data_IF_219350740347
#
_entry.id   IF_219350740347
#
_cell.length_a   1.000
_cell.length_b   1.000
_cell.length_c   1.000
_cell.angle_alpha   90.00
_cell.angle_beta   90.00
_cell.angle_gamma   90.00
#
_symmetry.space_group_name_H-M   'P 1'
#
loop_
_entity.id
_entity.type
_entity.pdbx_description
1 polymer ?
#
# COMPACT_ATOMS: atom_id res chain seq x y z
N UNK A 1 3.04 -14.44 -17.58
CA UNK A 1 3.88 -15.26 -16.83
C UNK A 1 3.42 -15.98 -15.49
N UNK A 2 3.50 -17.19 -14.98
CA UNK A 2 3.17 -17.53 -13.80
C UNK A 2 4.38 -17.60 -12.44
N UNK A 3 4.21 -16.47 -11.76
CA UNK A 3 5.69 -16.20 -10.91
C UNK A 3 6.04 -17.64 -9.97
N UNK A 4 5.16 -18.33 -10.29
CA UNK A 4 5.47 -19.83 -9.17
C UNK A 4 6.30 -20.54 -10.09
N UNK A 5 6.66 -20.46 -11.67
CA UNK A 5 7.22 -21.21 -12.18
C UNK A 5 8.97 -21.15 -12.43
N UNK A 6 8.85 -19.50 -12.14
CA UNK A 6 10.36 -18.79 -12.56
C UNK A 6 11.21 -19.24 -11.40
N UNK A 7 10.68 -19.28 -9.89
CA UNK A 7 11.52 -19.60 -8.76
C UNK A 7 12.07 -21.17 -8.77
N UNK A 8 11.51 -22.05 -9.61
CA UNK A 8 11.76 -23.50 -9.76
C UNK A 8 12.34 -23.53 -10.86
N UNK A 9 12.55 -23.04 -12.17
CA UNK A 9 13.96 -22.93 -12.84
C UNK A 9 14.87 -22.05 -12.39
N UNK A 10 15.50 -21.51 -11.33
CA UNK A 10 16.33 -20.86 -10.74
C UNK A 10 17.51 -21.75 -10.07
N UNK A 11 16.54 -22.61 -9.31
CA UNK A 11 16.93 -23.86 -8.39
C UNK A 11 18.11 -25.15 -9.00
N UNK A 12 18.10 -24.87 -10.29
CA UNK A 12 19.32 -26.20 -10.97
C UNK A 12 20.36 -25.19 -11.20
N UNK A 13 20.74 -24.02 -11.13
CA UNK A 13 22.31 -23.37 -11.64
C UNK A 13 22.75 -22.90 -9.79
N UNK A 14 22.56 -23.26 -9.21
CA UNK A 14 23.10 -22.86 -7.64
C UNK A 14 24.01 -23.83 -6.90
N UNK A 15 23.64 -25.40 -7.21
CA UNK A 15 24.23 -25.99 -6.66
C UNK A 15 26.09 -25.75 -6.27
N UNK A 16 26.29 -25.34 -7.46
CA UNK A 16 28.44 -25.05 -7.79
C UNK A 16 28.90 -24.18 -7.03
N UNK A 17 27.85 -22.72 -5.99
CA UNK A 17 28.31 -21.74 -5.42
C UNK A 17 28.41 -22.31 -3.52
N UNK A 18 28.21 -23.33 -3.31
CA UNK A 18 27.66 -24.23 -1.90
C UNK A 18 29.55 -24.15 -0.87
N UNK A 19 30.04 -22.70 -0.99
CA UNK A 19 31.40 -22.94 -0.65
C UNK A 19 31.63 -21.96 0.37
N UNK A 20 30.73 -21.00 0.07
CA UNK A 20 30.79 -19.33 1.07
C UNK A 20 30.15 -20.08 2.22
N UNK A 21 31.13 -19.83 3.40
CA UNK A 21 30.28 -20.03 4.97
C UNK A 21 29.06 -19.21 5.04
N UNK A 22 28.23 -19.72 5.22
CA UNK A 22 26.87 -19.28 5.87
C UNK A 22 27.15 -18.57 7.08
N UNK A 23 27.45 -17.28 7.53
CA UNK A 23 26.99 -16.81 8.81
C UNK A 23 25.72 -16.57 8.97
N UNK A 24 25.18 -18.02 10.27
CA UNK A 24 24.04 -17.33 10.58
C UNK A 24 23.52 -16.40 10.41
N UNK A 25 22.51 -15.72 9.92
CA UNK A 25 21.42 -14.99 10.23
C UNK A 25 20.89 -14.85 11.62
N UNK A 26 21.51 -14.50 12.52
CA UNK A 26 21.05 -14.25 14.12
C UNK A 26 20.26 -13.28 13.87
N UNK A 27 18.76 -13.16 13.62
CA UNK A 27 17.70 -12.24 14.06
C UNK A 27 17.81 -11.89 15.56
N UNK A 28 18.29 -10.78 15.69
CA UNK A 28 18.10 -10.54 17.04
C UNK A 28 16.87 -9.54 17.09
N UNK A 29 15.56 -10.63 17.81
CA UNK A 29 14.67 -10.23 18.22
C UNK A 29 14.51 -8.98 18.71
N UNK A 30 15.09 -7.82 18.68
CA UNK A 30 14.48 -6.52 19.58
C UNK A 30 13.37 -6.79 20.05
N UNK A 31 12.88 -7.20 21.31
CA UNK A 31 11.32 -7.43 21.92
C UNK A 31 10.79 -5.79 21.85
N UNK A 32 10.24 -6.17 20.60
CA UNK A 32 9.57 -4.94 20.37
C UNK A 32 8.46 -4.57 21.12
N UNK A 33 8.72 -4.21 22.34
CA UNK A 33 6.92 -4.13 23.53
C UNK A 33 5.99 -2.63 22.92
N UNK A 34 6.34 -2.11 21.96
CA UNK A 34 5.88 -0.97 20.78
C UNK A 34 4.16 -1.33 21.48
N UNK A 35 3.56 -0.73 22.20
CA UNK A 35 1.87 -1.00 22.61
C UNK A 35 1.54 -0.05 21.33
N UNK A 36 0.52 -1.39 20.61
CA UNK A 36 -0.15 -1.30 19.08
C UNK A 36 -1.32 -0.21 19.64
N UNK A 37 -1.09 1.26 18.92
CA UNK A 37 -2.74 2.12 19.31
C UNK A 37 -3.44 0.96 17.92
N UNK A 38 -4.67 0.86 18.45
CA UNK A 38 -5.94 0.54 17.74
C UNK A 38 -6.75 1.96 16.98
N UNK A 39 -7.25 1.99 16.06
CA UNK A 39 -7.77 3.03 15.53
C UNK A 39 -9.06 2.83 16.08
N UNK A 40 -9.82 3.90 16.48
CA UNK A 40 -11.53 3.56 16.11
C UNK A 40 -12.10 3.03 15.21
N UNK A 41 -13.51 2.41 15.47
CA UNK A 41 -14.08 1.66 14.63
C UNK A 41 -14.50 2.37 13.89
N UNK A 42 -14.59 1.90 12.43
CA UNK A 42 -15.78 2.74 11.50
C UNK A 42 -17.02 2.64 11.42
N UNK A 43 -17.52 3.80 10.93
CA UNK A 43 -19.18 4.07 11.38
C UNK A 43 -20.01 4.19 10.08
N UNK A 44 -21.03 4.17 10.02
CA UNK A 44 -21.99 4.67 8.46
C UNK A 44 -21.99 6.05 8.57
N UNK A 45 -21.76 6.92 7.45
CA UNK A 45 -21.50 7.88 7.51
C UNK A 45 -20.10 8.56 7.71
N UNK A 46 -18.73 7.63 8.25
CA UNK A 46 -17.80 8.14 8.42
C UNK A 46 -16.82 9.05 7.37
N UNK A 47 -15.91 9.34 7.09
CA UNK A 47 -15.06 10.18 5.77
C UNK A 47 -13.97 9.23 5.86
N UNK A 48 -13.93 8.92 4.78
CA UNK A 48 -12.96 7.87 4.07
C UNK A 48 -11.58 8.71 2.97
N UNK A 49 -10.67 8.79 3.28
CA UNK A 49 -9.66 9.28 2.29
C UNK A 49 -9.37 8.31 1.04
N UNK A 50 -9.60 8.10 -0.05
CA UNK A 50 -8.69 7.65 -1.29
C UNK A 50 -8.16 7.86 -1.46
N UNK A 51 -6.83 6.83 -1.79
CA UNK A 51 -5.42 7.37 -2.05
C UNK A 51 -4.53 6.49 -2.89
N UNK A 52 -3.64 6.96 -3.70
CA UNK A 52 -2.64 5.86 -4.44
C UNK A 52 -1.33 6.45 -4.28
N UNK A 53 -0.90 5.11 -3.15
CA UNK A 53 0.95 5.54 -2.69
C UNK A 53 1.52 4.56 -3.66
N UNK A 54 0.88 3.89 -4.30
CA UNK A 54 1.40 2.29 -5.48
C UNK A 54 1.88 2.99 -6.88
N UNK A 55 0.66 2.19 -7.41
CA UNK A 55 0.93 2.40 -9.03
C UNK A 55 -0.82 2.98 -8.98
N UNK A 56 -0.86 3.80 -10.12
CA UNK A 56 -2.18 4.59 -10.30
C UNK A 56 -3.17 4.26 -11.17
N UNK A 57 -4.28 4.26 -11.50
CA UNK A 57 -5.75 4.14 -11.62
C UNK A 57 -5.98 4.68 -13.14
N UNK A 58 -7.38 4.12 -13.49
CA UNK A 58 -8.13 5.12 -14.36
C UNK A 58 -8.92 5.69 -13.40
N UNK A 59 -9.75 6.56 -14.61
CA UNK A 59 -10.57 6.88 -14.16
C UNK A 59 -12.32 6.63 -13.78
N UNK A 60 -12.23 5.36 -14.42
CA UNK A 60 -12.99 4.36 -14.34
C UNK A 60 -13.08 3.60 -13.25
N UNK A 61 -11.29 2.87 -12.59
CA UNK A 61 -10.93 2.49 -11.44
C UNK A 61 -11.36 3.68 -10.56
N UNK A 62 -11.22 4.69 -10.70
CA UNK A 62 -11.53 5.79 -9.58
C UNK A 62 -13.03 6.09 -9.36
N UNK A 63 -14.10 6.05 -10.11
CA UNK A 63 -15.64 6.30 -9.78
C UNK A 63 -15.88 4.81 -9.25
N UNK A 64 -15.51 4.08 -9.69
CA UNK A 64 -15.76 2.48 -9.06
C UNK A 64 -15.18 2.13 -7.74
N UNK A 65 -14.10 2.87 -7.51
CA UNK A 65 -13.36 2.95 -6.16
C UNK A 65 -14.30 3.69 -5.12
N UNK A 66 -14.33 4.73 -5.49
CA UNK A 66 -16.04 5.45 -5.09
C UNK A 66 -16.81 5.60 -4.84
N UNK A 67 -17.51 4.55 -5.82
CA UNK A 67 -19.17 4.13 -5.83
C UNK A 67 -19.02 3.17 -4.67
N UNK A 68 -17.94 2.21 -4.97
CA UNK A 68 -18.20 0.93 -3.54
C UNK A 68 -17.70 1.65 -2.28
N UNK A 69 -17.06 2.67 -2.10
CA UNK A 69 -17.27 2.96 -0.62
C UNK A 69 -18.54 3.73 -0.23
N UNK A 70 -19.59 4.31 -1.09
CA UNK A 70 -20.54 5.29 -0.87
C UNK A 70 -21.63 4.06 -0.63
N UNK A 71 -21.70 2.87 -1.17
CA UNK A 71 -22.94 2.09 -1.34
C UNK A 71 -22.44 0.81 0.06
N UNK A 72 -20.90 1.05 1.00
CA UNK A 72 -20.53 0.90 1.78
C UNK A 72 -20.99 1.86 3.15
N UNK A 73 -21.49 2.91 2.98
CA UNK A 73 -22.17 3.74 3.93
C UNK A 73 -21.08 4.85 4.25
N UNK A 74 -20.32 4.76 3.05
CA UNK A 74 -19.22 5.59 3.69
C UNK A 74 -18.95 7.47 3.12
N UNK A 75 -18.69 8.45 3.16
CA UNK A 75 -18.27 9.22 3.10
C UNK A 75 -16.90 9.33 1.87
N UNK A 76 -16.53 9.65 0.66
CA UNK A 76 -15.00 9.61 0.58
C UNK A 76 -14.65 11.01 -0.10
N UNK A 77 -13.31 11.38 0.27
CA UNK A 77 -12.33 12.03 -0.30
C UNK A 77 -11.27 11.26 -0.65
N UNK A 78 -10.17 12.49 -1.65
CA UNK A 78 -9.85 11.93 -2.25
C UNK A 78 -8.90 13.61 -2.53
N UNK A 79 -7.02 13.29 -2.81
CA UNK A 79 -6.29 14.49 -2.72
C UNK A 79 -6.80 14.97 -4.53
N UNK A 80 -6.16 15.77 -5.28
CA UNK A 80 -5.86 15.73 -7.10
C UNK A 80 -4.70 15.20 -7.15
N UNK A 81 -3.76 14.36 -6.37
CA UNK A 81 -3.17 13.74 -6.34
C UNK A 81 -3.28 12.45 -6.76
N UNK A 82 -4.64 11.74 -6.30
CA UNK A 82 -5.13 10.58 -6.32
C UNK A 82 -4.98 10.10 -8.78
N UNK A 83 -4.93 10.87 -9.00
CA UNK A 83 -4.81 10.78 -10.91
C UNK A 83 -3.60 11.27 -11.35
N UNK A 84 -2.75 11.03 -10.67
CA UNK A 84 -1.35 11.85 -11.29
C UNK A 84 -0.51 10.55 -12.22
N UNK A 85 0.19 10.26 -12.79
CA UNK A 85 1.14 9.26 -13.12
C UNK A 85 2.68 9.45 -13.10
N UNK A 86 3.33 8.99 -12.78
CA UNK A 86 4.77 8.61 -13.25
C UNK A 86 5.60 7.37 -13.15
N UNK A 87 5.24 6.74 -14.89
CA UNK A 87 5.65 6.22 -14.85
C UNK A 87 4.69 4.95 -14.40
N UNK A 88 5.63 3.43 -14.06
CA UNK A 88 4.47 2.61 -12.96
C UNK A 88 4.06 3.22 -11.90
N UNK A 89 4.37 3.78 -10.99
CA UNK A 89 3.64 4.37 -10.10
C UNK A 89 2.80 5.88 -10.47
N UNK A 90 2.06 5.84 -9.32
CA UNK A 90 1.15 7.47 -9.04
C UNK A 90 1.63 8.73 -9.59
N UNK A 91 3.04 8.34 -8.63
CA UNK A 91 3.51 9.57 -8.65
C UNK A 91 4.99 9.80 -7.86
N UNK A 92 5.73 11.07 -7.95
CA UNK A 92 7.11 10.93 -7.40
C UNK A 92 7.22 10.19 -6.12
N UNK A 93 7.85 10.07 -5.24
CA UNK A 93 8.07 9.44 -3.84
C UNK A 93 7.59 10.62 -3.04
N UNK A 94 7.89 11.64 -3.38
CA UNK A 94 7.78 13.20 -2.52
C UNK A 94 5.94 13.39 -2.48
N UNK A 95 5.49 13.10 -3.69
CA UNK A 95 4.04 13.36 -3.85
C UNK A 95 3.70 12.14 -3.17
N UNK A 96 3.59 11.18 -3.34
CA UNK A 96 3.37 9.61 -2.94
C UNK A 96 3.03 9.66 -1.08
N UNK A 97 3.77 10.13 -0.38
CA UNK A 97 4.42 10.67 0.83
C UNK A 97 3.26 11.79 1.30
N UNK A 98 3.40 12.71 0.79
CA UNK A 98 2.72 14.14 0.76
C UNK A 98 1.53 13.65 0.62
N UNK A 99 1.05 12.89 -0.16
CA UNK A 99 -0.63 12.37 -0.37
C UNK A 99 -0.62 12.03 1.02
N UNK A 100 -0.46 10.75 1.43
CA UNK A 100 -0.22 9.78 2.86
C UNK A 100 -0.02 11.29 4.01
N UNK A 101 0.25 11.72 4.12
CA UNK A 101 0.79 12.80 5.12
C UNK A 101 -0.31 13.10 5.57
N UNK A 102 -1.00 14.24 4.11
CA UNK A 102 -2.31 14.60 4.13
C UNK A 102 -3.54 14.46 4.84
N UNK A 103 -3.78 13.21 4.68
CA UNK A 103 -4.87 12.69 5.12
C UNK A 103 -4.36 12.14 5.99
N UNK A 104 -3.47 11.65 7.36
CA UNK A 104 -2.94 11.96 8.53
C UNK A 104 -3.18 13.05 9.38
N UNK A 105 -2.96 14.09 8.57
CA UNK A 105 -3.03 15.20 9.22
C UNK A 105 -4.73 15.80 9.34
N UNK A 106 -6.05 14.72 8.26
CA UNK A 106 -6.95 15.80 8.49
C UNK A 106 -7.82 15.18 9.17
N UNK A 107 -8.24 15.73 10.44
CA UNK A 107 -8.83 15.06 11.92
C UNK A 107 -10.28 14.29 11.42
N UNK A 108 -11.12 15.13 10.44
CA UNK A 108 -12.42 14.16 9.68
C UNK A 108 -12.05 13.17 8.99
N UNK A 109 -11.09 12.61 8.39
CA UNK A 109 -10.89 10.92 7.79
C UNK A 109 -10.49 10.64 8.92
N UNK A 110 -11.30 9.19 8.60
CA UNK A 110 -11.28 7.83 9.85
C UNK A 110 -10.68 6.73 9.52
N UNK A 111 -11.01 7.15 7.90
CA UNK A 111 -9.93 5.85 7.56
C UNK A 111 -9.13 6.00 6.58
N UNK A 112 -7.73 5.75 5.47
CA UNK A 112 -7.23 5.66 4.35
C UNK A 112 -7.56 4.37 3.87
N UNK A 113 -7.65 4.13 2.37
CA UNK A 113 -7.64 3.32 1.73
C UNK A 113 -7.06 3.78 0.54
N UNK A 114 -6.62 2.55 0.30
CA UNK A 114 -5.20 2.48 -0.98
C UNK A 114 -5.94 1.75 -2.02
N UNK A 115 -6.67 2.94 -3.36
CA UNK A 115 -6.77 1.82 -4.29
C UNK A 115 -6.24 1.21 -5.05
N UNK A 116 -5.39 1.38 -4.80
CA UNK A 116 -3.99 0.16 -5.92
C UNK A 116 -2.79 -0.12 -5.43
N UNK A 117 -2.27 -0.77 -5.19
CA UNK A 117 -0.99 -1.66 -5.05
C UNK A 117 0.22 -1.48 -5.74
N UNK A 118 1.28 -1.96 -5.65
CA UNK A 118 2.45 -1.49 -6.94
C UNK A 118 2.22 -2.57 -8.29
#
# INVERSE_FOLDING_TARGET
>A
MKRRNFIKTVSAASVAAASAKASPFVHNSIPVTKKIIKPPKLRVGDKLALITPGSYISIEEKEKSIENLKELGFEVEHSDRLMLKNGYFSASDKERAEDINEMFERKEIKGIVCARGG
#
